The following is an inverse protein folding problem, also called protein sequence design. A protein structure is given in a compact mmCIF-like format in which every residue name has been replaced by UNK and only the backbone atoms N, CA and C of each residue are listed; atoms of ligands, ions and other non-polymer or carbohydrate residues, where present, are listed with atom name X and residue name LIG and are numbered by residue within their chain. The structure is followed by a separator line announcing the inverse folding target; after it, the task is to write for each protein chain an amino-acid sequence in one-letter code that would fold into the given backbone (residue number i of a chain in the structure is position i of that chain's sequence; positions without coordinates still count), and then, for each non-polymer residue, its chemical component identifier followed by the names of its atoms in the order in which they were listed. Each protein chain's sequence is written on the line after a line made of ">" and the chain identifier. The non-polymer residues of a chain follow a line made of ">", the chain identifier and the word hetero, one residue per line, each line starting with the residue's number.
data_IF_147377954129
#
_entry.id   IF_147377954129
#
_cell.length_a   1.000
_cell.length_b   1.000
_cell.length_c   1.000
_cell.angle_alpha   90.00
_cell.angle_beta   90.00
_cell.angle_gamma   90.00
#
_symmetry.space_group_name_H-M   'P 1'
#
loop_
_entity.id
_entity.type
_entity.pdbx_description
1 polymer ?
#
# COMPACT_ATOMS: atom_id res chain seq x y z
N UNK A 1 18.60 39.33 -19.39
CA UNK A 1 17.25 39.37 -19.46
C UNK A 1 16.94 39.88 -20.37
N UNK A 2 17.17 39.64 -22.03
CA UNK A 2 17.26 40.31 -23.36
C UNK A 2 16.27 40.62 -23.30
N UNK A 3 15.93 41.95 -24.17
CA UNK A 3 14.57 42.74 -24.74
C UNK A 3 14.21 41.64 -26.20
N UNK A 4 13.28 40.71 -25.92
CA UNK A 4 12.95 40.04 -27.28
C UNK A 4 11.20 40.30 -27.27
N UNK A 5 10.97 41.51 -26.46
CA UNK A 5 9.33 41.85 -26.56
C UNK A 5 9.80 42.73 -27.73
N UNK A 6 10.61 43.74 -28.08
CA UNK A 6 9.91 44.98 -28.65
C UNK A 6 9.91 44.76 -30.64
N UNK A 7 10.43 43.55 -30.54
CA UNK A 7 10.52 42.70 -32.41
C UNK A 7 9.86 42.38 -32.23
N UNK A 8 8.90 41.32 -31.92
CA UNK A 8 7.62 40.63 -31.93
C UNK A 8 6.30 41.70 -32.20
N UNK A 9 6.35 42.85 -31.57
CA UNK A 9 5.47 43.77 -31.89
C UNK A 9 5.45 44.50 -32.99
N UNK A 10 6.70 44.60 -33.61
CA UNK A 10 7.42 45.91 -34.64
C UNK A 10 6.57 44.87 -35.84
N UNK A 11 6.79 43.33 -36.13
CA UNK A 11 6.46 42.15 -37.07
C UNK A 11 4.78 42.28 -37.07
N UNK A 12 3.98 42.30 -36.14
CA UNK A 12 2.47 42.21 -35.35
C UNK A 12 2.15 43.70 -36.75
N UNK A 13 2.95 44.87 -36.31
CA UNK A 13 2.61 46.44 -36.63
C UNK A 13 2.70 46.09 -38.32
N UNK A 14 3.78 45.43 -38.64
CA UNK A 14 3.79 45.36 -40.25
C UNK A 14 3.03 44.20 -40.61
N UNK A 15 2.76 42.95 -40.21
CA UNK A 15 1.78 42.69 -40.75
C UNK A 15 0.25 42.78 -40.68
N UNK A 16 -0.09 43.80 -39.92
CA UNK A 16 -1.86 44.47 -40.17
C UNK A 16 -1.77 45.47 -41.29
N UNK A 17 -0.08 46.58 -41.15
CA UNK A 17 -0.37 47.55 -41.88
C UNK A 17 -0.46 46.27 -43.88
N UNK A 18 0.49 45.66 -44.35
CA UNK A 18 0.52 44.71 -45.31
C UNK A 18 -0.86 44.39 -45.72
N UNK A 19 -2.16 43.78 -44.56
CA UNK A 19 -2.87 43.11 -44.63
C UNK A 19 -3.67 44.44 -45.04
N UNK A 20 -3.88 45.50 -44.39
CA UNK A 20 -4.58 47.04 -44.54
C UNK A 20 -4.84 47.31 -46.23
N UNK A 21 -3.25 47.42 -46.61
CA UNK A 21 -3.14 47.70 -48.46
C UNK A 21 -3.92 46.93 -48.94
N UNK A 22 -3.64 45.17 -48.78
CA UNK A 22 -4.21 44.38 -49.38
C UNK A 22 -5.87 44.69 -49.73
N UNK A 23 -6.67 44.31 -48.42
CA UNK A 23 -7.70 44.90 -48.72
C UNK A 23 -8.20 46.15 -48.92
N UNK A 24 -7.74 47.25 -48.95
CA UNK A 24 -7.85 48.45 -50.05
C UNK A 24 -7.44 48.29 -51.27
N UNK A 25 -6.69 47.67 -51.45
CA UNK A 25 -6.20 47.35 -52.93
C UNK A 25 -7.59 46.85 -53.46
N UNK A 26 -7.69 45.34 -52.93
CA UNK A 26 -9.01 44.77 -52.86
C UNK A 26 -10.23 45.25 -53.43
N UNK A 27 -10.63 46.67 -52.07
CA UNK A 27 -11.46 46.71 -52.48
C UNK A 27 -11.68 47.72 -53.66
N UNK A 28 -10.65 48.55 -53.86
CA UNK A 28 -10.72 49.67 -55.28
C UNK A 28 -10.62 48.19 -56.46
N UNK A 29 -10.07 47.01 -56.77
CA UNK A 29 -10.53 46.25 -57.40
C UNK A 29 -12.03 45.80 -57.40
N UNK A 30 -12.76 45.38 -56.64
CA UNK A 30 -14.06 44.98 -56.38
C UNK A 30 -15.01 45.79 -56.96
N UNK A 31 -14.80 47.51 -56.60
CA UNK A 31 -15.50 48.79 -56.69
C UNK A 31 -15.36 49.31 -58.16
N UNK A 32 -14.17 48.81 -58.67
CA UNK A 32 -13.43 49.40 -60.18
C UNK A 32 -14.42 48.25 -61.07
N UNK A 33 -14.51 46.75 -60.60
CA UNK A 33 -15.25 45.50 -61.02
C UNK A 33 -16.89 46.22 -61.36
N UNK A 34 -17.33 46.41 -60.29
CA UNK A 34 -18.78 46.40 -60.08
C UNK A 34 -18.91 47.85 -60.51
N UNK A 35 -18.67 48.76 -61.12
CA UNK A 35 -19.02 49.71 -61.31
C UNK A 35 -18.41 49.42 -63.21
N UNK A 36 -17.74 48.10 -63.99
CA UNK A 36 -17.51 48.76 -64.84
C UNK A 36 -18.65 47.29 -65.24
N UNK A 37 -19.34 46.37 -64.14
CA UNK A 37 -20.40 45.95 -64.83
C UNK A 37 -21.79 46.71 -64.71
N UNK A 38 -21.54 47.70 -63.97
CA UNK A 38 -22.80 48.75 -64.14
C UNK A 38 -22.83 49.46 -65.33
N UNK A 39 -21.45 49.92 -65.98
CA UNK A 39 -21.44 50.39 -66.66
C UNK A 39 -21.98 49.88 -68.74
N UNK A 40 -21.40 48.50 -68.16
CA UNK A 40 -21.87 47.65 -68.80
C UNK A 40 -23.18 46.54 -69.45
N UNK A 41 -23.83 47.09 -68.19
CA UNK A 41 -24.95 46.73 -68.09
C UNK A 41 -26.06 47.65 -68.68
N UNK A 42 -25.79 49.13 -68.66
CA UNK A 42 -26.02 50.71 -68.97
C UNK A 42 -25.91 50.44 -70.36
N UNK A 43 -24.64 50.22 -70.92
CA UNK A 43 -24.72 49.78 -72.82
C UNK A 43 -25.08 49.28 -72.87
N UNK A 44 -25.61 47.80 -72.48
CA UNK A 44 -26.90 47.05 -72.90
C UNK A 44 -27.92 46.78 -73.17
N UNK A 45 -28.49 47.63 -72.10
CA UNK A 45 -29.56 48.57 -71.84
C UNK A 45 -29.81 49.50 -72.95
N UNK A 46 -29.09 50.38 -73.15
CA UNK A 46 -28.82 51.60 -74.03
C UNK A 46 -28.77 51.03 -75.39
N UNK A 47 -27.89 50.57 -76.16
CA UNK A 47 -27.45 50.09 -77.26
C UNK A 47 -28.15 49.15 -78.21
N UNK A 48 -28.82 48.09 -77.11
CA UNK A 48 -28.55 46.74 -77.77
C UNK A 48 -27.59 45.72 -78.04
N UNK A 49 -27.87 44.06 -78.07
CA UNK A 49 -26.72 43.32 -77.86
C UNK A 49 -26.34 43.47 -79.45
N UNK A 50 -25.25 44.03 -79.40
CA UNK A 50 -24.43 43.68 -81.14
C UNK A 50 -23.24 43.13 -80.85
N UNK A 51 -22.28 42.71 -79.66
CA UNK A 51 -21.70 42.12 -79.61
C UNK A 51 -20.93 40.88 -78.06
N UNK A 52 -22.14 39.63 -78.33
CA UNK A 52 -22.20 39.17 -77.06
C UNK A 52 -20.56 38.35 -76.93
N UNK A 53 -19.71 38.44 -77.72
CA UNK A 53 -18.53 37.67 -77.56
C UNK A 53 -17.49 38.82 -76.59
N UNK A 54 -18.14 39.95 -76.10
CA UNK A 54 -16.79 40.37 -75.72
C UNK A 54 -17.09 40.83 -73.78
N UNK A 55 -18.82 40.76 -73.61
CA UNK A 55 -19.21 40.63 -72.50
C UNK A 55 -18.80 38.63 -72.09
N UNK A 56 -18.66 37.77 -72.56
CA UNK A 56 -18.28 36.74 -71.60
C UNK A 56 -16.73 36.76 -71.63
N UNK A 57 -15.85 37.40 -72.23
CA UNK A 57 -14.34 37.03 -71.97
C UNK A 57 -14.17 38.04 -70.56
N UNK A 58 -14.99 39.26 -70.58
CA UNK A 58 -15.21 40.10 -69.27
C UNK A 58 -15.91 39.89 -68.08
N UNK A 59 -16.96 38.79 -67.96
CA UNK A 59 -17.43 37.82 -67.30
C UNK A 59 -16.09 36.76 -67.14
N UNK A 60 -15.61 36.47 -67.50
CA UNK A 60 -14.60 35.03 -67.17
C UNK A 60 -13.85 36.20 -66.81
N UNK A 61 -12.83 36.62 -67.06
CA UNK A 61 -12.02 37.40 -66.25
C UNK A 61 -12.21 38.32 -65.22
N UNK A 62 -13.34 38.73 -64.24
CA UNK A 62 -13.63 39.00 -63.47
C UNK A 62 -14.30 37.95 -62.74
N UNK A 63 -14.46 36.89 -63.15
CA UNK A 63 -14.70 35.84 -62.15
C UNK A 63 -13.28 34.77 -61.80
N UNK A 64 -12.07 35.10 -62.52
CA UNK A 64 -10.69 34.63 -62.12
C UNK A 64 -10.19 35.42 -61.01
N UNK A 65 -10.37 37.12 -61.29
CA UNK A 65 -10.31 37.69 -60.27
C UNK A 65 -10.83 37.37 -58.77
N UNK A 66 -12.11 37.23 -59.15
CA UNK A 66 -12.20 37.01 -57.50
C UNK A 66 -11.68 35.43 -57.22
N UNK A 67 -12.05 34.26 -58.22
CA UNK A 67 -11.37 33.34 -57.49
C UNK A 67 -9.94 33.52 -56.68
N UNK A 68 -9.08 34.04 -57.81
CA UNK A 68 -7.60 34.12 -57.37
C UNK A 68 -7.59 35.18 -55.80
N UNK A 69 -8.53 35.59 -55.19
CA UNK A 69 -8.56 37.05 -54.19
C UNK A 69 -9.16 35.99 -53.12
N UNK A 70 -10.35 34.93 -53.34
CA UNK A 70 -11.22 33.98 -52.48
C UNK A 70 -9.74 33.08 -51.81
N UNK A 71 -8.99 32.55 -52.86
CA UNK A 71 -7.69 31.48 -52.81
C UNK A 71 -6.99 32.07 -52.40
N UNK A 72 -6.74 33.17 -52.51
CA UNK A 72 -5.30 34.45 -51.42
C UNK A 72 -5.78 33.86 -50.09
N UNK A 73 -7.10 35.14 -49.57
CA UNK A 73 -7.65 34.63 -48.39
C UNK A 73 -7.80 33.63 -47.94
N UNK A 74 -8.43 32.56 -48.26
CA UNK A 74 -8.52 31.15 -47.54
C UNK A 74 -7.00 30.38 -47.15
N UNK A 75 -6.13 30.86 -48.02
CA UNK A 75 -4.43 30.30 -47.88
C UNK A 75 -4.16 31.23 -46.82
N UNK A 76 -4.13 32.51 -46.54
CA UNK A 76 -3.93 33.09 -45.19
C UNK A 76 -4.56 32.38 -44.35
N UNK A 77 -5.59 32.91 -43.94
CA UNK A 77 -6.30 31.97 -42.71
C UNK A 77 -6.12 30.41 -42.59
N UNK A 78 -5.85 29.89 -43.31
CA UNK A 78 -5.13 28.72 -43.42
C UNK A 78 -3.96 28.05 -42.90
N UNK A 79 -3.32 28.96 -43.19
CA UNK A 79 -1.57 29.17 -42.67
C UNK A 79 -1.99 29.67 -41.34
N UNK A 80 -2.65 30.69 -40.85
CA UNK A 80 -3.24 31.07 -39.07
C UNK A 80 -3.24 29.93 -38.10
N UNK A 81 -4.24 29.38 -38.93
CA UNK A 81 -4.91 27.83 -37.85
C UNK A 81 -3.83 27.12 -38.22
N UNK A 82 -3.16 26.76 -38.50
CA UNK A 82 -1.93 25.90 -38.83
C UNK A 82 -0.91 26.58 -38.09
N UNK A 83 -0.68 27.64 -37.64
CA UNK A 83 0.33 28.14 -36.65
C UNK A 83 -0.24 27.94 -35.21
N UNK A 84 -1.41 28.90 -35.12
CA UNK A 84 -2.42 28.38 -34.08
C UNK A 84 -2.24 27.19 -33.37
N UNK A 85 -2.14 25.84 -34.24
CA UNK A 85 -2.26 24.08 -33.83
C UNK A 85 -1.16 24.09 -33.78
N UNK A 86 -0.04 24.27 -34.20
CA UNK A 86 1.53 24.56 -33.82
C UNK A 86 1.90 24.97 -32.83
N UNK A 87 1.32 26.17 -32.16
CA UNK A 87 1.81 26.64 -31.14
C UNK A 87 0.92 25.80 -29.80
N UNK A 88 -0.19 25.71 -30.14
CA UNK A 88 -1.12 24.69 -29.27
C UNK A 88 -0.44 23.43 -29.01
N UNK A 89 -0.06 22.69 -29.74
CA UNK A 89 0.73 21.43 -29.66
C UNK A 89 2.03 21.70 -29.53
N UNK A 90 2.78 22.83 -29.16
CA UNK A 90 4.42 23.28 -27.87
C UNK A 90 3.90 23.31 -26.88
N UNK A 91 2.72 24.32 -26.94
CA UNK A 91 1.89 24.37 -25.42
C UNK A 91 2.07 23.42 -24.88
N UNK A 92 1.13 22.15 -25.39
CA UNK A 92 0.56 21.40 -24.68
C UNK A 92 1.29 19.88 -24.65
N UNK A 93 2.47 19.86 -25.52
CA UNK A 93 4.11 19.36 -25.62
C UNK A 93 4.81 19.79 -24.18
N UNK A 94 5.01 20.91 -23.74
CA UNK A 94 5.63 21.21 -22.38
C UNK A 94 4.71 21.61 -21.55
N UNK A 95 3.47 21.63 -21.59
CA UNK A 95 2.64 21.41 -20.05
C UNK A 95 2.57 19.42 -20.04
N UNK A 96 2.65 18.76 -20.56
CA UNK A 96 2.63 17.43 -20.63
C UNK A 96 4.35 17.52 -19.60
N UNK A 97 4.99 17.79 -20.43
CA UNK A 97 6.41 17.61 -19.90
C UNK A 97 6.52 18.14 -18.38
N UNK A 98 6.43 19.46 -18.07
CA UNK A 98 5.87 20.05 -16.52
C UNK A 98 5.52 18.93 -15.36
N UNK A 99 4.54 18.33 -16.02
CA UNK A 99 3.36 17.57 -15.20
C UNK A 99 3.81 16.38 -15.06
N UNK A 100 4.94 15.97 -16.04
CA UNK A 100 5.59 14.95 -15.76
C UNK A 100 6.59 14.97 -15.04
N UNK A 101 7.29 15.75 -15.07
CA UNK A 101 8.25 16.37 -14.13
C UNK A 101 8.08 16.28 -12.83
N UNK A 102 6.80 17.22 -12.54
CA UNK A 102 5.97 17.46 -11.67
C UNK A 102 6.05 16.52 -10.75
N UNK A 103 5.38 15.14 -11.09
CA UNK A 103 4.99 13.95 -11.00
C UNK A 103 5.81 13.28 -10.35
N UNK A 104 6.95 13.11 -10.67
CA UNK A 104 8.59 12.39 -10.53
C UNK A 104 8.75 13.20 -9.55
N UNK A 105 8.92 14.26 -9.09
CA UNK A 105 9.50 15.32 -8.12
C UNK A 105 8.09 14.64 -6.79
N UNK A 106 7.12 14.69 -7.34
CA UNK A 106 6.39 14.27 -5.80
C UNK A 106 6.59 12.57 -5.84
N UNK A 107 7.21 12.06 -6.36
CA UNK A 107 7.26 10.50 -5.67
C UNK A 107 8.34 10.42 -5.24
N UNK A 108 9.61 11.14 -6.26
CA UNK A 108 10.78 11.34 -5.46
C UNK A 108 10.89 11.56 -4.17
N UNK A 109 9.54 12.81 -3.65
CA UNK A 109 9.74 13.62 -1.94
C UNK A 109 9.12 12.39 -1.22
N UNK A 110 8.29 11.74 -2.19
CA UNK A 110 7.21 10.66 -1.17
C UNK A 110 7.97 9.57 -0.51
N UNK A 111 9.33 9.00 -1.81
CA UNK A 111 10.08 7.99 -1.59
C UNK A 111 11.05 8.39 -0.61
N UNK A 112 11.40 9.52 -0.39
CA UNK A 112 12.55 10.24 0.11
C UNK A 112 12.47 10.32 1.53
N UNK A 113 10.82 10.59 1.63
CA UNK A 113 9.95 10.64 2.79
C UNK A 113 10.11 9.57 3.85
N UNK A 114 9.73 8.09 3.20
CA UNK A 114 10.01 6.88 3.31
C UNK A 114 10.75 6.20 3.93
N UNK A 115 12.57 6.36 3.27
CA UNK A 115 13.61 6.22 3.30
C UNK A 115 14.20 6.95 4.70
N UNK A 116 14.10 8.23 4.85
CA UNK A 116 14.40 8.77 6.31
C UNK A 116 13.87 8.62 7.10
N UNK A 117 12.57 8.00 7.36
CA UNK A 117 11.49 7.54 8.32
C UNK A 117 12.24 6.14 8.93
N UNK A 118 13.21 5.76 7.91
CA UNK A 118 13.68 4.19 8.51
C UNK A 118 15.21 4.92 8.55
N UNK A 119 15.72 5.60 8.51
CA UNK A 119 17.55 5.42 9.11
C UNK A 119 17.27 6.05 10.68
N UNK A 120 16.20 6.32 11.33
CA UNK A 120 15.87 6.07 12.54
C UNK A 120 15.80 4.77 12.53
N UNK A 121 15.68 3.87 12.21
CA UNK A 121 15.53 2.51 12.73
C UNK A 121 16.69 1.82 12.71
N UNK A 122 17.14 2.20 12.07
CA UNK A 122 18.69 1.46 13.02
C UNK A 122 19.38 1.71 13.85
N UNK A 123 19.11 3.00 14.63
CA UNK A 123 19.32 3.17 16.02
C UNK A 123 18.04 2.58 17.08
N UNK A 124 17.49 2.06 16.53
CA UNK A 124 16.30 1.48 17.09
C UNK A 124 16.41 -0.37 17.00
N UNK A 125 16.84 -0.49 16.02
CA UNK A 125 17.65 -2.18 16.10
C UNK A 125 18.64 -1.96 16.75
N UNK A 126 19.54 -1.57 17.45
CA UNK A 126 20.85 -1.29 18.09
C UNK A 126 20.33 -1.69 19.58
N UNK A 127 19.04 -0.94 20.12
CA UNK A 127 18.60 -0.41 21.58
C UNK A 127 17.87 -1.41 21.93
N UNK A 128 16.94 -1.92 21.33
CA UNK A 128 15.71 -2.84 22.15
C UNK A 128 15.37 -3.79 21.73
N UNK A 129 15.13 -4.83 22.03
CA UNK A 129 14.79 -6.04 23.12
C UNK A 129 13.16 -6.76 22.93
N UNK A 130 13.05 -7.47 23.70
CA UNK A 130 11.75 -8.84 22.84
C UNK A 130 10.73 -7.83 23.09
N UNK A 131 9.94 -6.84 22.90
CA UNK A 131 8.86 -6.28 22.92
C UNK A 131 8.49 -6.06 21.56
N UNK A 132 8.86 -6.41 20.50
CA UNK A 132 8.30 -5.95 18.94
C UNK A 132 7.84 -7.74 18.33
N UNK A 133 7.60 -8.66 19.17
CA UNK A 133 6.20 -9.36 18.76
C UNK A 133 4.72 -9.37 18.82
N UNK A 134 4.68 -7.51 18.52
CA UNK A 134 2.75 -7.29 18.58
C UNK A 134 3.25 -5.75 17.64
N UNK A 135 4.51 -5.24 17.14
CA UNK A 135 4.47 -4.31 15.83
C UNK A 135 4.10 -4.83 14.75
N UNK A 136 2.73 -4.94 14.31
CA UNK A 136 2.26 -4.85 12.73
C UNK A 136 3.41 -4.31 12.04
N UNK A 137 3.59 -4.26 10.66
CA UNK A 137 4.53 -3.62 9.35
C UNK A 137 5.02 -2.29 10.23
N UNK A 138 5.83 -2.72 10.94
CA UNK A 138 6.44 -1.28 11.39
C UNK A 138 7.07 -0.59 9.71
N UNK A 139 7.89 -1.58 9.01
CA UNK A 139 8.48 -0.56 7.55
C UNK A 139 7.20 -0.09 6.92
N UNK A 140 7.16 1.05 6.83
CA UNK A 140 6.37 1.93 5.79
C UNK A 140 6.49 1.59 4.38
N UNK A 141 5.76 0.95 3.55
CA UNK A 141 5.70 0.68 2.61
C UNK A 141 4.42 1.46 1.54
N UNK A 142 4.09 2.08 1.99
CA UNK A 142 3.05 3.13 1.64
C UNK A 142 2.68 3.75 0.29
N UNK A 143 4.31 4.67 0.00
CA UNK A 143 4.40 5.38 -1.32
C UNK A 143 4.76 4.07 -2.16
N UNK A 144 5.54 3.15 -1.60
CA UNK A 144 6.00 2.76 -2.87
C UNK A 144 4.56 2.00 -3.78
N UNK A 145 3.93 1.09 -2.69
CA UNK A 145 2.44 0.68 -2.87
C UNK A 145 1.52 0.67 -3.64
N UNK A 146 1.07 2.36 -3.39
CA UNK A 146 0.20 3.43 -3.66
C UNK A 146 0.69 4.05 -4.64
N UNK A 147 2.05 4.00 -5.53
CA UNK A 147 2.50 4.39 -6.40
C UNK A 147 3.31 3.73 -7.87
N UNK A 148 3.29 2.21 -7.49
CA UNK A 148 4.15 1.42 -8.40
C UNK A 148 3.95 1.35 -9.72
N UNK A 149 3.13 1.98 -10.11
CA UNK A 149 2.96 2.21 -11.93
C UNK A 149 3.55 3.16 -12.11
N UNK A 150 3.97 3.82 -11.12
CA UNK A 150 4.54 5.40 -11.12
C UNK A 150 6.51 5.29 -11.38
N UNK A 151 6.66 4.48 -11.03
CA UNK A 151 8.34 4.05 -10.52
C UNK A 151 8.79 4.01 -11.42
N UNK A 152 8.25 3.29 -13.11
CA UNK A 152 8.76 4.15 -14.16
C UNK A 152 9.10 5.01 -14.63
N UNK A 153 8.92 6.58 -13.90
CA UNK A 153 8.98 7.73 -14.32
C UNK A 153 10.52 8.33 -13.86
N UNK A 154 11.17 7.38 -12.92
CA UNK A 154 12.30 7.65 -11.57
C UNK A 154 13.30 7.24 -13.33
N UNK A 155 14.39 7.82 -12.41
CA UNK A 155 15.83 7.35 -13.44
C UNK A 155 16.22 6.11 -12.77
N UNK A 156 16.91 5.26 -13.84
CA UNK A 156 17.23 4.16 -13.28
C UNK A 156 18.23 3.89 -12.23
N UNK A 157 19.45 4.83 -11.72
CA UNK A 157 19.83 5.08 -10.67
C UNK A 157 18.66 5.38 -9.37
N UNK A 158 17.74 6.32 -9.36
CA UNK A 158 17.17 6.34 -8.70
C UNK A 158 16.13 5.04 -8.49
N UNK A 159 15.67 4.45 -8.93
CA UNK A 159 15.08 2.92 -9.34
C UNK A 159 16.09 1.78 -8.57
N UNK A 160 17.23 1.90 -8.99
CA UNK A 160 18.30 0.90 -7.70
C UNK A 160 18.32 1.34 -6.34
N UNK A 161 18.15 2.30 -5.95
CA UNK A 161 18.27 3.18 -4.62
C UNK A 161 16.87 2.75 -4.05
N UNK A 162 16.13 2.60 -4.58
CA UNK A 162 14.57 2.44 -3.97
C UNK A 162 14.32 0.75 -4.02
N UNK A 163 15.26 0.38 -5.01
CA UNK A 163 15.36 -1.32 -4.47
C UNK A 163 15.92 -2.00 -4.10
N UNK A 164 17.33 -1.53 -3.29
CA UNK A 164 18.06 -1.45 -3.20
C UNK A 164 17.36 -1.56 -1.14
N UNK A 165 16.87 -0.10 -0.69
CA UNK A 165 16.30 0.17 0.00
C UNK A 165 15.23 -1.01 0.75
N UNK A 166 14.04 -1.51 -0.40
CA UNK A 166 13.30 -2.44 0.08
C UNK A 166 13.64 -3.66 -0.25
N UNK A 167 14.83 -4.02 -0.89
CA UNK A 167 15.10 -5.19 -0.13
C UNK A 167 15.86 -5.47 1.15
N UNK A 168 16.49 -4.37 1.53
CA UNK A 168 17.04 -4.49 2.83
C UNK A 168 15.92 -4.49 4.00
N UNK A 169 15.24 -3.78 4.00
CA UNK A 169 13.88 -3.97 4.48
C UNK A 169 12.98 -5.19 4.38
N UNK A 170 12.93 -5.57 3.70
CA UNK A 170 12.69 -7.08 3.31
C UNK A 170 13.45 -8.31 4.51
N UNK A 171 14.83 -7.82 3.82
CA UNK A 171 15.64 -8.77 4.52
C UNK A 171 15.66 -8.84 6.51
N UNK A 172 15.22 -7.28 6.55
CA UNK A 172 15.90 -7.07 8.33
C UNK A 172 13.95 -7.84 8.33
N UNK A 173 12.61 -7.33 8.09
CA UNK A 173 11.53 -7.95 8.12
C UNK A 173 11.34 -9.39 8.37
N UNK A 174 12.06 -10.06 7.39
CA UNK A 174 12.32 -11.65 7.37
C UNK A 174 13.18 -12.37 8.73
N UNK A 175 14.52 -11.35 9.20
CA UNK A 175 14.95 -11.49 10.21
C UNK A 175 14.30 -11.47 11.29
N UNK A 176 13.52 -10.45 11.69
CA UNK A 176 13.02 -10.18 12.72
C UNK A 176 11.47 -11.99 12.73
N UNK A 177 11.26 -12.00 11.73
CA UNK A 177 10.17 -12.54 11.60
C UNK A 177 10.77 -14.10 12.10
N UNK A 178 11.85 -14.36 11.69
CA UNK A 178 12.73 -16.12 11.98
C UNK A 178 12.85 -15.44 13.84
N UNK A 179 13.30 -14.61 13.81
CA UNK A 179 13.91 -14.86 15.41
C UNK A 179 12.19 -14.53 16.07
N UNK A 180 11.40 -14.25 15.71
CA UNK A 180 10.22 -14.17 16.64
C UNK A 180 9.65 -15.79 16.64
N UNK A 181 9.60 -16.45 14.95
CA UNK A 181 9.94 -17.62 15.50
C UNK A 181 10.42 -18.93 16.27
N UNK A 182 11.62 -18.49 16.39
CA UNK A 182 12.28 -19.06 17.82
C UNK A 182 12.01 -18.53 18.61
N UNK A 183 11.69 -17.39 19.05
CA UNK A 183 10.81 -17.13 20.82
C UNK A 183 9.79 -17.60 20.72
N UNK A 184 9.19 -18.37 19.99
CA UNK A 184 7.90 -18.73 20.19
C UNK A 184 8.16 -20.12 20.37
N UNK A 185 8.90 -20.62 19.98
CA UNK A 185 9.37 -21.79 19.73
C UNK A 185 9.97 -22.33 21.10
N UNK A 186 11.06 -21.25 21.93
CA UNK A 186 11.51 -21.52 23.16
C UNK A 186 10.30 -21.37 24.05
N UNK A 187 9.37 -20.02 24.19
CA UNK A 187 8.83 -19.88 24.82
C UNK A 187 7.66 -21.43 24.88
N UNK A 188 7.22 -21.82 23.70
CA UNK A 188 6.38 -23.23 24.10
C UNK A 188 7.07 -23.84 24.78
N UNK A 189 8.72 -24.65 24.18
CA UNK A 189 9.08 -25.48 25.18
C UNK A 189 9.52 -25.63 26.60
N UNK A 190 9.59 -23.94 26.46
CA UNK A 190 9.34 -23.55 28.48
C UNK A 190 7.86 -23.57 29.17
N UNK A 191 7.18 -23.19 28.66
CA UNK A 191 5.51 -23.63 28.48
C UNK A 191 5.38 -24.88 28.45
N UNK A 192 5.68 -26.08 28.01
CA UNK A 192 5.49 -27.34 28.23
C UNK A 192 6.34 -28.07 29.24
N UNK A 193 7.25 -27.86 29.48
CA UNK A 193 8.27 -28.30 30.73
C UNK A 193 7.49 -28.18 31.87
N UNK A 194 7.12 -26.09 32.12
CA UNK A 194 6.83 -25.68 33.59
C UNK A 194 5.06 -26.50 33.45
N UNK A 195 4.49 -26.60 32.46
CA UNK A 195 3.10 -27.72 32.43
C UNK A 195 3.69 -28.76 33.10
N UNK A 196 4.56 -29.50 32.11
CA UNK A 196 4.97 -30.89 33.15
C UNK A 196 5.44 -30.87 34.66
N UNK A 197 6.55 -29.82 34.61
CA UNK A 197 6.71 -29.60 36.49
C UNK A 197 5.29 -29.62 37.17
N UNK A 198 4.17 -28.82 36.51
CA UNK A 198 3.41 -28.49 37.59
C UNK A 198 2.11 -29.78 37.52
N UNK A 199 2.33 -30.62 36.87
CA UNK A 199 1.06 -31.80 36.34
C UNK A 199 2.29 -32.79 37.15
N UNK A 200 3.27 -32.51 37.39
CA UNK A 200 3.83 -34.01 38.40
C UNK A 200 4.01 -33.52 39.34
N UNK A 201 3.77 -32.02 39.81
CA UNK A 201 3.46 -31.48 41.35
C UNK A 201 2.35 -31.83 41.89
N UNK A 202 1.06 -32.25 41.14
CA UNK A 202 0.00 -31.91 41.55
C UNK A 202 -0.59 -33.82 42.02
N UNK A 203 0.63 -34.57 41.22
CA UNK A 203 0.32 -35.94 40.93
C UNK A 203 0.84 -36.35 42.64
N UNK A 204 2.20 -35.42 43.04
CA UNK A 204 2.90 -35.46 44.04
C UNK A 204 1.99 -35.24 45.39
N UNK A 205 1.39 -34.07 45.39
CA UNK A 205 0.27 -33.46 46.14
C UNK A 205 -0.90 -34.19 46.21
N UNK A 206 -1.76 -35.27 45.24
CA UNK A 206 -2.98 -36.13 45.48
C UNK A 206 -2.42 -37.40 46.38
N UNK A 207 -0.56 -37.73 45.64
CA UNK A 207 -0.24 -38.60 46.50
C UNK A 207 0.20 -38.58 48.32
N UNK A 208 0.47 -37.06 48.41
CA UNK A 208 0.92 -36.95 49.63
C UNK A 208 -0.74 -36.78 50.47
N UNK A 209 -1.80 -36.22 50.15
CA UNK A 209 -3.33 -36.11 50.37
C UNK A 209 -3.40 -37.83 50.62
N UNK A 210 -3.15 -38.61 49.77
CA UNK A 210 -3.42 -40.48 49.79
C UNK A 210 -2.82 -40.64 51.03
N UNK A 211 -1.61 -40.52 51.14
CA UNK A 211 -0.58 -40.57 52.85
C UNK A 211 -1.03 -40.38 53.80
N UNK A 212 -1.75 -39.35 53.87
CA UNK A 212 -2.19 -38.72 55.36
C UNK A 212 -3.85 -39.20 55.52
N UNK A 213 -4.38 -40.30 54.39
CA UNK A 213 -5.56 -41.16 54.19
C UNK A 213 -4.94 -42.42 55.04
N UNK A 214 -4.17 -42.79 54.41
CA UNK A 214 -3.18 -44.15 54.59
C UNK A 214 -3.07 -44.10 56.10
N UNK A 215 -2.29 -43.12 56.72
CA UNK A 215 -2.12 -43.13 58.11
C UNK A 215 -2.80 -42.63 59.08
N UNK A 216 -3.99 -42.32 58.41
CA UNK A 216 -5.23 -42.15 59.13
C UNK A 216 -5.82 -43.33 59.46
N UNK A 217 -6.61 -44.20 58.69
CA UNK A 217 -6.48 -45.81 58.30
C UNK A 217 -5.32 -46.67 59.79
N UNK A 218 -4.45 -46.28 59.36
CA UNK A 218 -3.02 -47.14 59.91
C UNK A 218 -3.28 -46.43 61.26
N UNK A 219 -3.82 -45.22 61.94
CA UNK A 219 -4.24 -45.10 63.45
C UNK A 219 -5.90 -46.04 64.08
N UNK A 220 -6.52 -45.99 63.06
CA UNK A 220 -7.75 -46.53 63.24
C UNK A 220 -7.38 -48.30 63.50
N UNK A 221 -6.62 -48.34 62.78
CA UNK A 221 -6.35 -50.04 62.48
C UNK A 221 -5.24 -50.18 64.38
N UNK A 222 -4.77 -48.81 64.48
CA UNK A 222 -3.76 -49.89 65.63
C UNK A 222 -4.91 -49.27 67.00
N UNK A 223 -5.55 -48.56 67.07
CA UNK A 223 -6.95 -48.67 67.97
C UNK A 223 -7.88 -49.34 68.17
N UNK A 224 -8.29 -50.28 66.96
CA UNK A 224 -9.02 -51.44 66.81
C UNK A 224 -8.31 -52.39 67.72
N UNK A 225 -6.95 -52.25 67.26
CA UNK A 225 -6.13 -53.60 67.64
C UNK A 225 -6.03 -53.35 69.24
N UNK A 226 -6.02 -52.65 69.64
CA UNK A 226 -5.62 -52.50 71.04
C UNK A 226 -7.00 -52.39 72.26
N UNK A 227 -7.95 -51.92 71.41
CA UNK A 227 -9.52 -52.47 71.86
C UNK A 227 -9.27 -54.22 71.90
N UNK A 228 -9.23 -54.50 70.74
CA UNK A 228 -9.25 -56.00 71.19
C UNK A 228 -8.24 -56.87 71.22
N UNK A 229 -6.65 -56.46 72.05
CA UNK A 229 -6.46 -57.20 73.08
C UNK A 229 -6.77 -57.02 74.54
N UNK A 230 -7.70 -55.54 74.82
CA UNK A 230 -8.00 -54.97 76.03
C UNK A 230 -9.18 -56.31 76.21
N UNK A 231 -9.82 -56.74 75.06
CA UNK A 231 -11.08 -57.67 75.31
C UNK A 231 -11.02 -58.62 75.30
N UNK A 232 -9.58 -59.34 75.31
CA UNK A 232 -9.23 -60.56 75.50
C UNK A 232 -8.04 -60.54 76.76
N UNK A 233 -7.12 -59.50 77.23
CA UNK A 233 -7.08 -59.66 78.49
C UNK A 233 -8.00 -59.68 79.31
N UNK A 234 -9.57 -59.27 79.41
CA UNK A 234 -10.84 -58.96 80.37
C UNK A 234 -11.17 -60.83 79.98
N UNK A 235 -11.15 -60.81 78.77
CA UNK A 235 -11.96 -62.07 78.59
C UNK A 235 -10.62 -63.49 79.52
N UNK A 236 -9.12 -63.43 79.31
CA UNK A 236 -8.57 -64.18 79.82
C UNK A 236 -7.98 -63.91 81.66
N UNK A 237 -8.36 -62.74 82.35
CA UNK A 237 -8.74 -62.80 83.81
C UNK A 237 -9.85 -63.39 84.15
N UNK A 238 -11.35 -62.85 83.28
CA UNK A 238 -12.59 -63.69 83.73
C UNK A 238 -12.33 -65.48 83.94
N UNK A 239 -11.48 -66.17 82.51
CA UNK A 239 -11.31 -67.53 82.46
C UNK A 239 -10.25 -67.91 83.65
N UNK A 240 -9.41 -67.07 84.21
CA UNK A 240 -8.95 -67.27 85.54
C UNK A 240 -9.48 -67.46 86.92
N UNK A 241 -9.76 -66.62 87.00
CA UNK A 241 -11.17 -66.50 88.17
C UNK A 241 -12.50 -67.36 88.50
N UNK A 242 -12.71 -68.33 87.26
CA UNK A 242 -13.43 -69.87 86.89
C UNK A 242 -13.49 -70.84 87.24
N UNK A 243 -12.44 -71.17 87.97
CA UNK A 243 -11.65 -72.59 87.92
C UNK A 243 -11.08 -72.76 89.20
N UNK A 244 -11.39 -72.48 90.13
CA UNK A 244 -10.94 -72.45 91.83
C UNK A 244 -11.91 -72.90 92.43
N UNK A 245 -13.26 -74.16 92.24
CA UNK A 245 -14.07 -75.08 92.69
C UNK A 245 -14.88 -76.49 92.23
N UNK A 246 -14.36 -76.98 91.97
CA UNK A 246 -14.47 -78.69 92.66
C UNK A 246 -12.97 -79.35 92.30
N UNK A 247 -12.85 -80.71 92.46
CA UNK A 247 -13.30 -80.87 93.88
C UNK A 247 -12.43 -82.14 93.42
N UNK A 248 -12.21 -83.05 94.99
CA UNK A 248 -12.29 -84.80 95.31
C UNK A 248 -10.90 -85.10 94.28
N UNK A 249 -10.27 -86.09 94.57
CA UNK A 249 -10.33 -87.28 95.82
C UNK A 249 -9.28 -88.53 95.11
N UNK A 250 -8.51 -88.96 96.21
CA UNK A 250 -7.50 -89.70 96.61
C UNK A 250 -7.57 -91.28 95.50
N UNK A 251 -6.67 -91.31 94.79
CA UNK A 251 -6.45 -93.15 94.89
C UNK A 251 -4.65 -92.97 94.80
N UNK A 252 -3.21 -93.43 95.41
CA UNK A 252 -3.41 -94.75 96.06
C UNK A 252 -2.92 -95.66 94.97
N UNK A 253 -1.90 -96.60 94.66
CA UNK A 253 -1.38 -97.61 94.86
C UNK A 253 -0.69 -97.81 93.60
N UNK A 254 0.40 -98.14 94.30
CA UNK A 254 1.55 -99.53 93.43
C UNK A 254 2.49 -98.97 92.76
N UNK A 255 3.87 -99.08 93.45
CA UNK A 255 4.66 -100.17 93.21
C UNK A 255 5.36 -100.49 91.97
N UNK A 256 6.52 -99.93 91.16
CA UNK A 256 7.68 -101.22 90.89
C UNK A 256 8.78 -100.33 90.24
N UNK A 257 10.18 -100.36 91.11
CA UNK A 257 11.52 -100.04 91.07
C UNK A 257 12.30 -99.57 92.28
#
# INVERSE_FOLDING_TARGET
>A
MNDTTSVSSLLDDFSTMEMALFVVVLGIIVISTLAALLLSSVMILTQGIRTPGEYATFVSGSATVVLVVLTGWYTVETRRMARETEIARQEEKEWRKKKDEMSRDKLRRGLLGEVRRTEGLDSFAEEYSPFMSYAGDIIPRTVYSQNAGEIGKLTEEEISIVVDYYTQVQMIDTAMKMQNQYDISAQRGLKEILFSQSHSLKQRQGAEERADEVRELIYDLIETRDEVISTLENNLNDTADGSSSEGTEKDSRRESG
#
